data_IF_387959356705
#
_entry.id   IF_387959356705
#
_cell.length_a   1.000
_cell.length_b   1.000
_cell.length_c   1.000
_cell.angle_alpha   90.00
_cell.angle_beta   90.00
_cell.angle_gamma   90.00
#
_symmetry.space_group_name_H-M   'P 1'
#
loop_
_entity.id
_entity.type
_entity.pdbx_description
1 polymer ?
#
# COMPACT_ATOMS: atom_id res chain seq x y z
N UNK A 1 12.02 -4.48 3.89
CA UNK A 1 10.69 -3.53 3.79
C UNK A 1 10.93 -1.96 3.24
N UNK A 2 10.46 -1.54 2.46
CA UNK A 2 10.49 -0.06 2.57
C UNK A 2 9.79 0.26 3.09
N UNK A 3 9.87 1.92 3.57
CA UNK A 3 9.06 2.67 4.54
C UNK A 3 7.68 2.57 3.82
N UNK A 4 7.32 2.52 2.23
CA UNK A 4 6.23 2.91 1.53
C UNK A 4 5.39 1.65 1.82
N UNK A 5 6.20 0.52 1.98
CA UNK A 5 5.57 -0.77 2.42
C UNK A 5 5.01 -1.10 3.25
N UNK A 6 5.42 -0.43 4.38
CA UNK A 6 4.80 -0.54 6.07
C UNK A 6 3.95 0.29 5.98
N UNK A 7 3.97 1.19 5.35
CA UNK A 7 2.76 2.43 5.33
C UNK A 7 1.96 1.63 4.45
N UNK A 8 1.84 1.13 3.59
CA UNK A 8 0.67 0.38 2.69
C UNK A 8 0.20 -0.40 3.32
N UNK A 9 0.69 -1.28 4.31
CA UNK A 9 0.35 -2.55 5.18
C UNK A 9 -0.04 -1.99 5.89
N UNK A 10 0.02 -1.09 7.09
CA UNK A 10 -0.92 -0.22 7.93
C UNK A 10 -2.25 0.06 7.80
N UNK A 11 -1.95 0.77 6.77
CA UNK A 11 -3.53 1.42 5.98
C UNK A 11 -4.42 -0.08 5.61
N UNK A 12 -3.54 -0.99 4.60
CA UNK A 12 -4.61 -2.35 4.49
C UNK A 12 -5.20 -2.95 5.61
N UNK A 13 -4.40 -3.08 6.87
CA UNK A 13 -4.41 -3.65 8.07
C UNK A 13 -5.73 -2.43 8.69
N UNK A 14 -5.93 -1.83 8.46
CA UNK A 14 -6.88 -0.84 9.09
C UNK A 14 -8.78 -0.81 8.23
N UNK A 15 -8.30 -1.52 6.74
CA UNK A 15 -9.11 -2.03 6.11
C UNK A 15 -9.47 -0.76 4.91
N UNK A 16 -8.05 -0.20 4.76
CA UNK A 16 -9.01 1.14 3.69
C UNK A 16 -8.62 0.34 2.75
N UNK A 17 -9.29 1.11 1.62
CA UNK A 17 -9.30 0.42 0.06
C UNK A 17 -8.14 0.96 -0.54
N UNK A 18 -7.31 -0.15 -1.98
CA UNK A 18 -6.45 0.75 -2.61
C UNK A 18 -6.49 2.39 -2.88
N UNK A 19 -7.63 2.52 -3.13
CA UNK A 19 -7.79 3.78 -3.46
C UNK A 19 -7.53 5.12 -2.58
N UNK A 20 -7.89 4.46 -1.92
CA UNK A 20 -7.83 5.40 -0.42
C UNK A 20 -6.42 5.49 0.10
N UNK A 21 -5.76 4.34 -0.20
CA UNK A 21 -4.12 4.65 0.24
C UNK A 21 -3.51 5.02 -1.03
N UNK A 22 -4.02 5.30 -2.15
CA UNK A 22 -2.95 5.85 -2.91
C UNK A 22 -3.25 7.40 -3.17
N UNK A 23 -4.53 7.92 -2.49
CA UNK A 23 -4.73 9.12 -2.19
C UNK A 23 -4.28 9.68 -1.10
N UNK A 24 -4.07 9.13 -0.05
CA UNK A 24 -3.16 9.04 1.72
C UNK A 24 -1.68 9.31 1.45
N UNK A 25 -1.09 8.68 0.70
CA UNK A 25 0.48 8.06 -0.10
C UNK A 25 0.52 9.42 -1.13
N UNK A 26 -0.19 9.90 -1.75
CA UNK A 26 -0.04 10.34 -3.47
C UNK A 26 0.85 10.23 -4.21
N UNK A 27 0.39 8.54 -4.20
CA UNK A 27 0.81 7.51 -5.07
C UNK A 27 -0.29 6.98 -5.88
N UNK A 28 -0.14 6.54 -7.11
CA UNK A 28 -0.65 5.76 -8.14
C UNK A 28 -1.54 4.47 -7.44
N UNK A 29 -2.50 3.95 -7.38
CA UNK A 29 -3.12 3.04 -7.45
C UNK A 29 -2.46 1.55 -8.19
N UNK A 30 -1.25 1.97 -9.16
CA UNK A 30 -0.48 1.01 -9.60
C UNK A 30 0.54 0.49 -8.70
N UNK A 31 0.84 1.80 -8.28
CA UNK A 31 2.04 1.60 -7.33
C UNK A 31 1.36 1.03 -5.81
N UNK A 32 0.33 0.97 -5.25
CA UNK A 32 -0.23 0.61 -4.25
C UNK A 32 -0.42 -0.96 -4.37
N UNK A 33 -0.65 -1.37 -5.59
CA UNK A 33 -0.69 -2.49 -6.14
C UNK A 33 0.45 -3.42 -6.27
N UNK A 34 1.64 -2.86 -6.15
CA UNK A 34 3.02 -3.09 -6.30
C UNK A 34 3.66 -3.56 -4.97
N UNK A 35 3.24 -2.52 -4.52
CA UNK A 35 3.82 -2.62 -2.92
C UNK A 35 2.71 -3.75 -1.92
N UNK A 36 1.47 -4.15 -2.17
CA UNK A 36 0.36 -4.78 -1.84
C UNK A 36 1.37 -6.31 -2.24
N UNK A 37 1.70 -6.38 -3.53
CA UNK A 37 2.43 -7.64 -4.76
C UNK A 37 3.65 -8.02 -3.38
N UNK A 38 4.56 -7.10 -3.10
CA UNK A 38 5.86 -7.39 -3.04
C UNK A 38 5.76 -7.81 -1.51
N UNK A 39 4.66 -7.13 -0.23
CA UNK A 39 4.54 -7.42 0.77
C UNK A 39 4.10 -8.93 0.92
N UNK A 40 3.08 -8.99 -0.02
CA UNK A 40 2.52 -10.68 -0.06
C UNK A 40 3.54 -11.98 -0.65
N UNK A 41 4.32 -11.66 -0.71
CA UNK A 41 5.64 -12.16 -1.68
C UNK A 41 6.83 -12.42 -0.93
N UNK A 42 6.72 -12.01 0.38
CA UNK A 42 7.10 -12.65 1.67
C UNK A 42 6.96 -13.66 2.24
#
# INVERSE_FOLDING_TARGET
MSERESQVASLLLQGKTYKTIASELTISENTVKYCVKNIYSL
#
